data_IF_351104654692
#
_entry.id   IF_351104654692
#
_cell.length_a   1.000
_cell.length_b   1.000
_cell.length_c   1.000
_cell.angle_alpha   90.00
_cell.angle_beta   90.00
_cell.angle_gamma   90.00
#
_symmetry.space_group_name_H-M   'P 1'
#
loop_
_entity.id
_entity.type
_entity.pdbx_description
1 polymer ?
#
# COMPACT_ATOMS: atom_id res chain seq x y z
N UNK A 1 -24.93 21.79 5.64
CA UNK A 1 -24.36 20.94 4.50
C UNK A 1 -25.35 20.76 3.76
N UNK A 2 -26.73 19.82 4.02
CA UNK A 2 -27.68 19.44 2.64
C UNK A 2 -28.93 20.43 2.91
N UNK A 3 -28.89 21.41 3.93
CA UNK A 3 -29.39 22.49 4.62
C UNK A 3 -29.10 23.72 4.09
N UNK A 4 -28.00 23.98 3.59
CA UNK A 4 -27.55 25.39 3.23
C UNK A 4 -27.13 25.48 1.67
N UNK A 5 -27.00 24.52 1.05
CA UNK A 5 -26.51 24.47 -0.64
C UNK A 5 -27.94 23.41 -1.57
N UNK A 6 -28.96 24.86 -2.29
CA UNK A 6 -29.77 23.98 -2.59
C UNK A 6 -29.54 22.67 -3.78
N UNK A 7 -30.30 22.32 -4.65
CA UNK A 7 -29.99 21.24 -5.70
C UNK A 7 -29.02 21.51 -6.77
N UNK A 8 -27.71 21.68 -6.16
CA UNK A 8 -26.53 21.43 -6.68
C UNK A 8 -26.59 20.07 -8.00
N UNK A 9 -26.37 20.13 -9.00
CA UNK A 9 -25.93 18.37 -9.70
C UNK A 9 -24.49 17.89 -8.73
N UNK A 10 -24.45 16.98 -9.31
CA UNK A 10 -23.86 16.02 -8.51
C UNK A 10 -22.02 16.25 -9.35
N UNK A 11 -21.86 16.51 -10.61
CA UNK A 11 -20.44 17.12 -10.87
C UNK A 11 -20.32 17.84 -9.66
N UNK A 12 -21.26 19.62 -9.38
CA UNK A 12 -20.55 20.64 -8.34
C UNK A 12 -20.14 19.97 -7.10
N UNK A 13 -20.99 19.47 -7.00
CA UNK A 13 -20.99 18.57 -5.51
C UNK A 13 -19.08 17.89 -5.16
N UNK A 14 -19.12 17.20 -6.51
CA UNK A 14 -17.67 16.06 -6.77
C UNK A 14 -16.56 17.30 -6.72
N UNK A 15 -16.80 19.06 -7.69
CA UNK A 15 -15.96 19.46 -7.51
C UNK A 15 -15.76 20.04 -6.60
N UNK A 16 -16.78 20.36 -5.29
CA UNK A 16 -16.49 21.04 -4.35
C UNK A 16 -15.89 20.00 -3.11
N UNK A 17 -15.88 19.04 -3.40
CA UNK A 17 -15.66 17.66 -2.63
C UNK A 17 -14.09 17.69 -2.81
N UNK A 18 -13.44 17.59 -3.96
CA UNK A 18 -12.15 17.40 -4.20
C UNK A 18 -11.91 18.87 -4.15
N UNK A 19 -12.08 19.96 -4.39
CA UNK A 19 -11.69 21.74 -3.95
C UNK A 19 -11.61 21.49 -1.95
N UNK A 20 -12.52 20.69 -1.57
CA UNK A 20 -12.39 20.92 -0.52
C UNK A 20 -11.38 19.87 0.67
N UNK A 21 -10.99 19.28 0.25
CA UNK A 21 -10.46 17.60 0.53
C UNK A 21 -9.44 16.98 -0.27
N UNK A 22 -9.10 17.60 -1.27
CA UNK A 22 -8.16 17.41 -1.98
C UNK A 22 -7.14 18.17 -2.70
N UNK A 23 -7.00 19.53 -1.31
CA UNK A 23 -5.69 20.59 -1.25
C UNK A 23 -4.91 19.57 -1.53
N UNK A 24 -3.65 20.99 -1.93
CA UNK A 24 -1.99 20.83 -1.86
C UNK A 24 -1.14 20.36 -0.96
N UNK A 25 -2.10 20.02 0.44
CA UNK A 25 -1.74 19.80 1.36
C UNK A 25 -2.14 18.40 2.11
N UNK A 26 -3.44 18.12 1.54
CA UNK A 26 -3.99 16.60 1.51
C UNK A 26 -2.59 15.66 0.48
N UNK A 27 -2.67 16.11 -0.75
CA UNK A 27 -1.77 15.33 -1.77
C UNK A 27 -0.72 15.42 -1.22
N UNK A 28 0.28 16.42 -0.59
CA UNK A 28 1.19 16.49 -0.22
C UNK A 28 1.60 15.21 0.88
N UNK A 29 0.74 15.40 1.91
CA UNK A 29 0.32 14.66 3.48
C UNK A 29 0.42 12.97 2.97
N UNK A 30 -0.54 12.52 1.95
CA UNK A 30 -0.56 11.13 1.43
C UNK A 30 0.60 10.88 0.41
N UNK A 31 1.31 11.65 -0.04
CA UNK A 31 2.22 11.57 -0.59
C UNK A 31 3.49 11.12 0.29
N UNK A 32 3.87 11.80 1.22
CA UNK A 32 4.75 11.57 2.45
C UNK A 32 4.79 10.45 3.09
N UNK A 33 2.91 10.16 3.30
CA UNK A 33 2.96 9.35 4.25
C UNK A 33 2.73 8.00 3.49
N UNK A 34 2.89 8.01 2.19
CA UNK A 34 3.39 6.77 0.76
C UNK A 34 5.25 6.84 1.03
N UNK A 35 5.77 7.56 1.09
CA UNK A 35 7.07 7.91 0.81
C UNK A 35 7.68 7.20 2.43
N UNK A 36 7.08 7.43 3.80
CA UNK A 36 7.96 7.00 4.60
C UNK A 36 7.15 5.53 4.88
N UNK A 37 6.18 5.07 4.70
CA UNK A 37 5.68 3.41 4.88
C UNK A 37 6.65 2.85 4.47
N UNK A 38 7.54 2.64 4.61
CA UNK A 38 8.94 1.14 4.35
C UNK A 38 8.59 0.09 5.30
N UNK A 39 8.20 -0.97 4.58
CA UNK A 39 8.03 -2.36 5.48
C UNK A 39 8.72 -3.07 6.70
N UNK A 40 8.42 -2.94 7.51
CA UNK A 40 9.18 -3.99 8.61
C UNK A 40 8.55 -5.30 9.08
N UNK A 41 9.23 -6.08 8.54
CA UNK A 41 8.85 -8.00 8.82
C UNK A 41 8.53 -7.74 10.38
N UNK A 42 9.22 -7.37 11.17
CA UNK A 42 8.73 -7.71 12.73
C UNK A 42 7.40 -7.14 13.24
N UNK A 43 7.19 -5.47 12.36
CA UNK A 43 5.83 -4.93 13.21
C UNK A 43 4.49 -4.48 12.70
N UNK A 44 5.06 -5.05 10.85
CA UNK A 44 4.03 -4.62 10.06
C UNK A 44 3.29 -6.01 9.25
N UNK A 45 2.12 -5.72 9.32
CA UNK A 45 1.34 -6.94 8.66
C UNK A 45 1.25 -6.81 7.34
N UNK A 46 1.30 -7.85 6.19
CA UNK A 46 1.98 -7.62 4.62
C UNK A 46 0.61 -7.09 4.34
N UNK A 47 -0.71 -7.19 4.33
CA UNK A 47 -2.00 -7.21 3.98
C UNK A 47 -2.75 -6.22 4.21
N UNK A 48 -2.16 -5.49 5.60
CA UNK A 48 -2.64 -4.22 5.96
C UNK A 48 -1.56 -3.32 5.15
N UNK A 49 -0.81 -3.53 5.61
CA UNK A 49 0.51 -2.44 4.69
C UNK A 49 -0.12 -2.34 3.11
N UNK A 50 0.17 -3.37 2.48
CA UNK A 50 -0.35 -3.46 1.45
C UNK A 50 -1.65 -2.55 1.28
N UNK A 51 -2.72 -3.25 1.58
CA UNK A 51 -4.38 -2.64 1.17
C UNK A 51 -3.98 -0.64 1.93
N UNK A 52 -3.28 -0.68 2.66
CA UNK A 52 -3.19 0.85 3.44
C UNK A 52 -2.90 1.79 1.77
N UNK A 53 -1.38 1.33 1.62
CA UNK A 53 -0.28 2.10 0.56
C UNK A 53 -1.00 1.92 -1.40
N UNK A 54 -2.48 0.52 -1.26
CA UNK A 54 -2.84 1.09 -2.56
C UNK A 54 -3.75 2.13 -2.97
N UNK A 55 -4.39 2.06 -1.68
CA UNK A 55 -5.92 3.39 -1.42
C UNK A 55 -4.86 4.29 -1.35
N UNK A 56 -4.09 4.92 -0.99
CA UNK A 56 -3.27 5.63 -0.92
C UNK A 56 -3.10 6.11 -2.45
N UNK A 57 -1.93 5.43 -3.04
CA UNK A 57 -1.81 4.99 -4.35
C UNK A 57 -2.81 5.70 -5.56
N UNK A 58 -4.24 4.82 -5.48
CA UNK A 58 -5.08 4.98 -6.23
C UNK A 58 -5.62 6.14 -6.00
N UNK A 59 -5.81 6.96 -4.69
CA UNK A 59 -6.37 8.49 -4.74
C UNK A 59 -5.66 9.30 -5.23
N UNK A 60 -4.13 9.47 -5.18
CA UNK A 60 -3.26 10.29 -5.52
C UNK A 60 -3.03 9.81 -7.32
N UNK A 61 -3.03 8.73 -7.60
CA UNK A 61 -3.23 8.20 -8.66
C UNK A 61 -4.15 7.69 -9.96
N UNK A 62 -5.08 8.18 -9.55
CA UNK A 62 -6.42 7.34 -10.25
C UNK A 62 -6.20 6.58 -11.59
N UNK A 63 -5.27 6.63 -12.85
CA UNK A 63 -5.05 6.23 -13.84
C UNK A 63 -4.03 5.77 -13.98
N UNK A 64 -3.62 4.75 -12.80
CA UNK A 64 -2.38 4.64 -12.34
C UNK A 64 -2.74 2.91 -12.70
N UNK A 65 -1.87 2.30 -13.40
CA UNK A 65 -2.33 0.94 -13.63
C UNK A 65 -2.34 0.09 -12.32
N UNK A 66 -3.01 -0.97 -12.11
CA UNK A 66 -2.37 -1.88 -11.17
C UNK A 66 -1.20 -2.43 -10.65
N UNK A 67 -0.80 -3.07 -11.59
CA UNK A 67 0.71 -3.18 -11.56
C UNK A 67 1.92 -2.38 -11.49
N UNK A 68 1.53 -1.43 -11.68
CA UNK A 68 2.43 -0.33 -11.38
C UNK A 68 2.48 0.12 -9.75
N UNK A 69 0.99 0.20 -9.67
CA UNK A 69 0.63 0.65 -8.33
C UNK A 69 1.16 -0.96 -7.42
N UNK A 70 0.81 -2.19 -7.53
CA UNK A 70 1.85 -3.43 -6.80
C UNK A 70 3.08 -3.07 -7.08
N UNK A 71 4.07 -2.75 -8.00
CA UNK A 71 5.27 -2.39 -8.46
C UNK A 71 5.74 -1.20 -7.14
N UNK A 72 5.11 -0.15 -6.90
CA UNK A 72 5.24 1.47 -6.50
C UNK A 72 5.19 0.68 -4.88
N UNK A 73 4.66 0.05 -4.31
CA UNK A 73 4.18 -1.24 -3.17
C UNK A 73 5.39 -1.95 -2.56
N UNK A 74 6.05 -2.65 -3.66
CA UNK A 74 6.95 -3.73 -3.24
C UNK A 74 8.11 -2.83 -2.99
N UNK A 75 8.32 -1.78 -3.51
CA UNK A 75 10.19 -0.89 -3.19
C UNK A 75 9.48 -0.45 -2.00
N UNK A 76 8.76 -0.39 -0.83
CA UNK A 76 8.39 -0.25 0.50
C UNK A 76 9.18 -1.52 1.17
N UNK A 77 9.06 -2.76 0.60
CA UNK A 77 9.47 -3.82 1.47
C UNK A 77 11.90 -3.71 1.16
N UNK A 78 11.78 -2.92 0.29
CA UNK A 78 13.23 -2.74 0.10
C UNK A 78 14.27 -3.97 -0.28
N UNK A 79 15.73 -3.67 -0.38
CA UNK A 79 16.55 -4.33 -0.87
C UNK A 79 16.25 -5.69 -0.73
N UNK A 80 16.79 -6.77 -0.49
CA UNK A 80 16.70 -8.54 -0.25
C UNK A 80 15.05 -9.02 -0.50
N UNK A 81 14.20 -8.59 0.57
CA UNK A 81 12.90 -8.63 0.39
C UNK A 81 12.26 -8.16 -0.61
N UNK A 82 12.11 -6.86 -1.53
CA UNK A 82 11.72 -7.04 -2.49
C UNK A 82 11.97 -7.74 -3.63
N UNK A 83 13.28 -8.23 -3.44
CA UNK A 83 13.67 -8.68 -4.44
C UNK A 83 12.99 -10.14 -4.33
N UNK A 84 13.25 -10.80 -3.29
CA UNK A 84 12.90 -12.49 -2.85
C UNK A 84 11.16 -12.50 -3.19
N UNK A 85 10.24 -11.44 -2.84
CA UNK A 85 8.78 -11.21 -3.42
C UNK A 85 8.73 -11.37 -4.66
N UNK A 86 9.55 -10.52 -5.41
CA UNK A 86 9.23 -10.50 -6.85
C UNK A 86 9.41 -11.78 -7.51
N UNK A 87 10.73 -12.62 -7.16
CA UNK A 87 11.12 -13.38 -7.71
C UNK A 87 9.40 -14.84 -7.62
N UNK A 88 8.71 -14.67 -6.66
CA UNK A 88 7.74 -15.12 -6.56
C UNK A 88 6.62 -14.81 -7.38
N UNK A 89 6.19 -13.75 -7.98
CA UNK A 89 5.72 -12.60 -8.71
C UNK A 89 6.06 -12.68 -9.86
N UNK A 90 4.80 -14.08 -10.50
CA UNK A 90 5.49 -13.98 -12.41
C UNK A 90 4.25 -13.53 -12.75
N UNK A 91 4.45 -12.11 -12.94
CA UNK A 91 3.01 -11.60 -13.97
C UNK A 91 2.71 -12.20 -14.95
N UNK A 92 0.85 -11.70 -14.95
CA UNK A 92 -0.13 -10.83 -14.66
C UNK A 92 -0.69 -11.79 -13.07
N UNK A 93 -0.59 -10.57 -12.00
CA UNK A 93 -1.30 -11.36 -10.62
C UNK A 93 -1.80 -10.28 -10.04
N UNK A 94 -3.07 -10.59 -9.43
CA UNK A 94 -3.61 -10.00 -8.14
C UNK A 94 -3.08 -9.13 -6.94
N UNK A 95 -4.40 -7.83 -6.56
CA UNK A 95 -3.87 -7.98 -5.50
C UNK A 95 -3.34 -8.91 -4.10
N UNK A 96 -4.28 -10.11 -4.31
CA UNK A 96 -4.27 -11.40 -3.31
C UNK A 96 -3.12 -11.92 -3.52
N UNK A 97 -2.68 -12.17 -4.60
CA UNK A 97 -1.17 -12.80 -5.33
C UNK A 97 -0.04 -12.02 -4.27
N UNK A 98 0.31 -10.89 -4.61
CA UNK A 98 1.00 -9.85 -4.59
C UNK A 98 1.31 -10.23 -2.48
N UNK A 99 -0.12 -10.00 -2.03
CA UNK A 99 -0.24 -10.21 -0.43
C UNK A 99 0.11 -11.62 0.06
N UNK A 100 -0.09 -12.44 -0.38
CA UNK A 100 -0.38 -13.89 -0.38
C UNK A 100 1.59 -14.41 -0.39
N UNK A 101 2.34 -13.68 -1.16
CA UNK A 101 3.87 -13.83 -1.38
C UNK A 101 5.02 -13.28 -0.19
N UNK A 102 4.31 -12.36 0.06
CA UNK A 102 4.80 -11.31 0.89
C UNK A 102 4.42 -11.95 2.22
N UNK A 103 3.06 -12.52 2.58
CA UNK A 103 2.63 -13.31 3.69
C UNK A 103 3.66 -14.77 4.07
N UNK A 104 3.80 -15.33 2.70
CA UNK A 104 4.38 -16.38 3.11
C UNK A 104 5.96 -16.55 2.98
N UNK A 105 6.71 -14.82 2.91
CA UNK A 105 8.48 -14.64 3.01
C UNK A 105 8.47 -13.94 4.16
N UNK A 106 7.27 -13.38 4.49
CA UNK A 106 7.26 -13.38 5.78
C UNK A 106 7.68 -13.54 7.20
N UNK A 107 6.56 -14.88 6.74
CA UNK A 107 6.58 -16.07 7.80
C UNK A 107 7.59 -16.95 8.12
N UNK A 108 8.30 -17.34 7.10
CA UNK A 108 9.65 -18.04 6.66
C UNK A 108 10.55 -17.56 6.82
N UNK A 109 10.82 -16.19 6.58
CA UNK A 109 11.47 -15.03 7.62
C UNK A 109 11.64 -15.59 9.01
N UNK A 110 10.33 -15.09 9.42
CA UNK A 110 10.18 -15.06 11.04
C UNK A 110 10.39 -16.50 12.17
N UNK A 111 9.81 -17.40 11.14
CA UNK A 111 10.16 -18.94 12.05
C UNK A 111 12.06 -19.66 11.29
N UNK A 112 12.67 -18.85 10.41
CA UNK A 112 13.46 -19.48 10.20
C UNK A 112 14.70 -18.35 11.75
N UNK A 113 14.48 -17.15 11.96
CA UNK A 113 15.18 -16.06 12.99
C UNK A 113 14.75 -17.06 13.91
N UNK A 114 13.75 -17.68 14.55
CA UNK A 114 13.33 -18.12 16.38
C UNK A 114 14.22 -19.75 15.70
N UNK A 115 14.30 -20.48 14.75
CA UNK A 115 14.68 -21.74 15.13
C UNK A 115 16.37 -20.99 14.94
N UNK A 116 17.10 -20.38 14.41
CA UNK A 116 18.28 -20.06 14.86
C UNK A 116 18.69 -19.13 16.16
N UNK A 117 17.72 -18.85 16.87
CA UNK A 117 17.79 -18.30 18.37
C UNK A 117 17.45 -18.85 19.08
N UNK A 118 16.93 -20.15 18.76
CA UNK A 118 16.76 -21.37 19.97
C UNK A 118 18.13 -21.99 20.48
N UNK A 119 18.60 -21.87 21.48
CA UNK A 119 19.89 -22.76 21.89
C UNK A 119 19.82 -24.46 22.11
N UNK A 120 20.18 -24.85 21.22
CA UNK A 120 19.75 -26.16 21.57
C UNK A 120 20.18 -26.54 22.84
N UNK A 121 19.32 -26.66 24.08
CA UNK A 121 19.50 -27.22 25.09
C UNK A 121 20.36 -28.50 25.35
#
# INVERSE_FOLDING_TARGET
MRQDHGKHSWPWWKEKIIFKWENDSWRFKMENSFEEAIFNIERDKPMSLFLTQRDRLTSLHPYMSETMIHKRILRKCGGNLEHTIRSRCIEPLSTEDYINAMEEITTRKKIWKELVQTPKG
#
